data_IF_138846138207
#
_entry.id   IF_138846138207
#
_cell.length_a   1.000
_cell.length_b   1.000
_cell.length_c   1.000
_cell.angle_alpha   90.00
_cell.angle_beta   90.00
_cell.angle_gamma   90.00
#
_symmetry.space_group_name_H-M   'P 1'
#
loop_
_entity.id
_entity.type
_entity.pdbx_description
1 polymer ?
#
# COMPACT_ATOMS: atom_id res chain seq x y z
N UNK A 1 -37.17 -9.27 8.16
CA UNK A 1 -36.40 -8.56 8.15
C UNK A 1 -34.94 -9.62 8.38
N UNK A 2 -34.40 -9.32 7.40
CA UNK A 2 -33.04 -10.15 7.18
C UNK A 2 -32.06 -9.43 8.54
N UNK A 3 -31.47 -10.91 9.12
CA UNK A 3 -30.63 -10.27 9.52
C UNK A 3 -29.55 -9.72 9.43
N UNK A 4 -29.27 -8.25 9.58
CA UNK A 4 -27.89 -7.88 8.85
C UNK A 4 -27.06 -8.10 9.64
N UNK A 5 -26.04 -8.51 8.67
CA UNK A 5 -24.83 -9.40 9.26
C UNK A 5 -23.82 -8.03 9.99
N UNK A 6 -23.05 -8.63 11.09
CA UNK A 6 -22.28 -7.92 11.95
C UNK A 6 -21.13 -7.17 11.29
N UNK A 7 -20.64 -8.26 10.37
CA UNK A 7 -19.59 -6.85 9.52
C UNK A 7 -20.08 -5.78 8.54
N UNK A 8 -21.50 -6.23 8.00
CA UNK A 8 -21.94 -4.55 7.76
C UNK A 8 -22.56 -3.76 7.87
N UNK A 9 -22.66 -4.35 9.69
CA UNK A 9 -23.21 -3.17 10.48
C UNK A 9 -22.13 -2.43 11.21
N UNK A 10 -21.18 -3.01 11.27
CA UNK A 10 -19.68 -2.56 11.68
C UNK A 10 -19.26 -1.71 10.17
N UNK A 11 -19.05 -2.37 9.35
CA UNK A 11 -18.60 -1.10 8.26
C UNK A 11 -19.63 0.21 7.85
N UNK A 12 -20.81 0.15 8.43
CA UNK A 12 -21.79 1.32 7.79
C UNK A 12 -21.33 2.30 8.94
N UNK A 13 -21.38 1.48 10.00
CA UNK A 13 -20.59 2.56 11.27
C UNK A 13 -19.52 3.39 11.29
N UNK A 14 -18.91 3.44 10.19
CA UNK A 14 -17.32 3.74 10.05
C UNK A 14 -17.48 5.04 9.68
N UNK A 15 -17.68 5.76 10.86
CA UNK A 15 -17.56 7.26 10.41
C UNK A 15 -16.02 7.85 9.72
N UNK A 16 -14.92 7.33 9.69
CA UNK A 16 -13.57 7.99 9.76
C UNK A 16 -13.52 7.52 7.95
N UNK A 17 -14.47 6.60 7.64
CA UNK A 17 -14.16 6.02 6.58
C UNK A 17 -13.56 6.66 5.52
N UNK A 18 -12.92 6.37 4.50
CA UNK A 18 -12.13 6.84 3.23
C UNK A 18 -13.48 6.74 1.86
N UNK A 19 -14.18 7.39 0.92
CA UNK A 19 -14.47 6.84 -0.34
C UNK A 19 -13.66 6.64 -0.97
N UNK A 20 -13.75 5.55 -1.99
CA UNK A 20 -12.72 4.76 -3.10
C UNK A 20 -13.39 4.74 -4.33
N UNK A 21 -12.78 5.52 -4.91
CA UNK A 21 -12.74 5.47 -6.83
C UNK A 21 -11.99 4.89 -7.49
N UNK A 22 -12.17 3.75 -8.33
CA UNK A 22 -11.30 3.05 -9.08
C UNK A 22 -11.63 3.95 -11.10
N UNK A 23 -10.48 3.62 -11.75
CA UNK A 23 -10.90 3.91 -13.26
C UNK A 23 -12.24 2.76 -13.93
N UNK A 24 -12.70 3.41 -14.95
CA UNK A 24 -13.40 3.07 -15.48
C UNK A 24 -13.05 1.93 -16.90
N UNK A 25 -13.79 1.38 -17.61
CA UNK A 25 -13.17 0.84 -18.87
C UNK A 25 -12.41 1.64 -19.94
N UNK A 26 -12.97 3.00 -19.14
CA UNK A 26 -12.07 4.44 -20.61
C UNK A 26 -11.10 4.92 -20.34
N UNK A 27 -10.67 4.19 -18.91
CA UNK A 27 -9.57 5.00 -18.29
C UNK A 27 -9.70 6.08 -17.31
N UNK A 28 -11.16 6.87 -17.48
CA UNK A 28 -11.38 8.02 -16.49
C UNK A 28 -11.84 7.43 -15.35
N UNK A 29 -11.54 8.19 -14.37
CA UNK A 29 -11.96 7.87 -13.15
C UNK A 29 -14.04 8.00 -12.76
N UNK A 30 -13.82 6.99 -12.11
CA UNK A 30 -15.78 6.79 -11.86
C UNK A 30 -15.82 8.19 -11.33
N UNK A 31 -15.22 8.82 -10.02
CA UNK A 31 -15.38 9.78 -9.33
C UNK A 31 -14.19 10.30 -8.97
N UNK A 32 -13.91 11.33 -9.23
CA UNK A 32 -12.74 12.37 -9.46
C UNK A 32 -12.81 13.10 -7.61
N UNK A 33 -13.80 12.75 -6.95
CA UNK A 33 -13.95 13.79 -5.74
C UNK A 33 -13.58 12.32 -4.81
N UNK A 34 -13.45 11.62 -5.01
CA UNK A 34 -13.32 10.33 -3.78
C UNK A 34 -12.20 10.82 -2.99
N UNK A 35 -11.70 10.27 -2.07
CA UNK A 35 -10.97 10.38 -0.98
C UNK A 35 -9.58 9.43 -1.49
N UNK A 36 -10.15 8.37 -1.80
CA UNK A 36 -8.83 7.36 -2.61
C UNK A 36 -9.71 7.46 -3.91
N UNK A 37 -8.09 8.09 -5.10
CA UNK A 37 -8.51 7.74 -6.41
C UNK A 37 -7.46 6.23 -6.56
N UNK A 38 -7.70 4.94 -6.66
CA UNK A 38 -7.29 3.80 -6.74
C UNK A 38 -6.98 3.34 -8.47
N UNK A 39 -5.61 2.91 -8.41
CA UNK A 39 -5.29 2.67 -9.93
C UNK A 39 -4.66 0.65 -9.45
N UNK A 40 -6.02 0.27 -10.10
CA UNK A 40 -5.42 -1.07 -10.00
C UNK A 40 -4.53 -1.87 -11.08
N UNK A 41 -4.61 -0.90 -12.48
CA UNK A 41 -3.99 -1.25 -13.32
C UNK A 41 -3.98 -2.63 -14.23
N UNK A 42 -3.83 -3.79 -13.66
CA UNK A 42 -3.41 -4.71 -14.80
C UNK A 42 -2.88 -6.05 -13.88
N UNK A 43 -3.25 -7.08 -14.34
CA UNK A 43 -3.10 -8.33 -14.00
C UNK A 43 -1.20 -8.61 -13.34
N UNK A 44 -1.16 -8.99 -12.43
CA UNK A 44 0.17 -9.11 -12.05
C UNK A 44 0.79 -10.91 -12.77
N UNK A 45 2.09 -10.31 -13.49
CA UNK A 45 2.62 -11.91 -14.57
C UNK A 45 2.53 -12.97 -13.26
N UNK A 46 2.83 -12.98 -12.26
CA UNK A 46 3.23 -14.30 -11.02
C UNK A 46 4.82 -14.20 -10.80
N UNK A 47 5.54 -13.10 -11.43
CA UNK A 47 6.63 -13.13 -11.24
C UNK A 47 7.27 -12.06 -10.70
N UNK A 48 8.58 -11.64 -9.97
CA UNK A 48 8.74 -10.67 -9.39
C UNK A 48 10.16 -9.59 -9.53
N UNK A 49 10.11 -9.97 -10.61
CA UNK A 49 10.88 -9.55 -11.65
C UNK A 49 10.00 -8.80 -12.69
N UNK A 50 8.74 -8.61 -13.26
CA UNK A 50 8.21 -8.27 -14.28
C UNK A 50 6.84 -7.47 -13.76
N UNK A 51 7.10 -6.12 -13.72
CA UNK A 51 6.16 -5.23 -13.49
C UNK A 51 5.71 -4.80 -14.19
N UNK A 52 4.52 -5.47 -14.83
CA UNK A 52 3.28 -4.71 -15.45
C UNK A 52 2.23 -3.09 -14.97
N UNK A 53 2.59 -3.26 -13.98
CA UNK A 53 1.74 -2.19 -13.59
C UNK A 53 2.72 -0.66 -13.47
N UNK A 54 2.85 0.07 -14.07
CA UNK A 54 3.61 1.28 -14.76
C UNK A 54 3.36 2.33 -13.60
N UNK A 55 2.04 2.61 -12.76
CA UNK A 55 1.80 3.35 -11.98
C UNK A 55 1.71 2.99 -10.42
N UNK A 56 1.91 3.94 -9.30
CA UNK A 56 1.33 3.22 -7.66
C UNK A 56 -0.15 2.76 -7.90
N UNK A 57 -0.06 1.83 -6.65
CA UNK A 57 -1.57 1.28 -6.90
C UNK A 57 -2.79 2.20 -6.13
N UNK A 58 -2.20 3.88 -4.96
CA UNK A 58 -2.79 4.86 -5.12
C UNK A 58 -2.37 5.89 -5.27
N UNK A 59 -3.04 6.25 -6.63
CA UNK A 59 -2.88 7.38 -7.87
C UNK A 59 -3.03 8.82 -6.85
N UNK A 60 -4.36 9.05 -5.74
CA UNK A 60 -4.39 9.71 -4.32
C UNK A 60 -5.02 9.35 -3.52
N UNK A 61 -4.62 10.03 -2.29
CA UNK A 61 -5.30 9.65 -1.18
C UNK A 61 -5.49 11.14 -0.02
N UNK A 62 -7.02 11.18 -0.25
CA UNK A 62 -6.76 12.65 1.27
C UNK A 62 -5.78 12.68 2.10
N UNK A 63 -4.64 13.37 2.07
CA UNK A 63 -3.60 13.49 2.97
C UNK A 63 -4.48 14.36 4.13
N UNK A 64 -5.11 15.24 3.97
CA UNK A 64 -5.73 16.32 4.66
C UNK A 64 -6.42 15.32 5.66
N UNK A 65 -7.50 14.51 5.76
CA UNK A 65 -7.81 13.56 6.48
C UNK A 65 -7.25 12.40 6.99
N UNK A 66 -6.27 12.43 6.32
CA UNK A 66 -5.40 10.84 6.61
C UNK A 66 -4.49 11.63 7.97
N UNK A 67 -3.73 12.70 7.83
CA UNK A 67 -2.97 13.09 8.58
C UNK A 67 -4.03 14.02 10.26
N UNK A 68 -5.46 14.20 9.82
CA UNK A 68 -5.33 14.97 11.01
C UNK A 68 -5.46 14.34 11.93
N UNK A 69 -4.64 14.87 12.97
CA UNK A 69 -4.36 14.28 14.57
C UNK A 69 -5.59 14.56 15.40
N UNK A 70 -6.85 15.06 15.35
CA UNK A 70 -8.17 14.46 15.46
C UNK A 70 -8.93 13.00 14.92
N UNK A 71 -8.25 12.88 14.26
CA UNK A 71 -9.01 11.29 13.94
C UNK A 71 -7.82 9.92 14.57
N UNK A 72 -8.63 9.03 14.21
CA UNK A 72 -7.83 7.94 14.65
C UNK A 72 -6.39 7.09 13.93
N UNK A 73 -6.78 7.45 12.17
CA UNK A 73 -5.49 7.61 11.16
C UNK A 73 -3.72 7.95 12.18
N UNK A 74 -4.26 9.21 12.61
CA UNK A 74 -3.17 9.81 13.44
C UNK A 74 -2.08 9.10 14.28
N UNK A 75 -3.03 8.31 15.37
CA UNK A 75 -2.46 7.90 16.22
C UNK A 75 -1.95 5.71 15.88
N UNK A 76 -2.77 5.54 14.54
CA UNK A 76 -2.50 4.39 14.15
C UNK A 76 -1.25 4.33 13.09
N UNK A 77 -1.05 5.32 12.35
CA UNK A 77 0.01 5.91 11.84
C UNK A 77 1.69 5.50 12.52
N UNK A 78 1.63 6.37 13.68
CA UNK A 78 2.50 6.31 15.01
C UNK A 78 2.94 4.71 15.23
N UNK A 79 1.62 4.12 15.86
CA UNK A 79 2.14 2.96 15.52
C UNK A 79 2.57 2.01 14.56
N UNK A 80 2.30 2.27 13.15
CA UNK A 80 3.02 1.82 11.79
C UNK A 80 4.75 2.04 12.14
N UNK A 81 5.07 3.31 12.55
CA UNK A 81 6.63 3.56 12.10
C UNK A 81 7.07 3.35 13.69
N UNK A 82 7.05 2.54 14.43
CA UNK A 82 7.19 2.24 15.67
C UNK A 82 8.00 0.74 15.40
N UNK A 83 7.28 0.19 14.24
CA UNK A 83 7.63 -1.24 13.79
C UNK A 83 9.02 -0.81 12.23
N UNK A 84 9.16 0.24 11.99
CA UNK A 84 10.11 0.53 11.07
C UNK A 84 11.57 0.22 11.80
N UNK A 85 11.95 0.09 12.87
CA UNK A 85 12.42 0.26 14.06
C UNK A 85 13.52 -0.80 14.63
N UNK A 86 12.46 -1.88 14.38
CA UNK A 86 12.41 -2.87 15.45
C UNK A 86 13.48 -4.16 14.59
N UNK A 87 14.71 -3.59 14.63
CA UNK A 87 15.44 -4.32 13.76
C UNK A 87 16.88 -4.88 14.31
N UNK A 88 16.90 -4.11 16.01
CA UNK A 88 17.72 -4.44 16.87
C UNK A 88 17.94 -4.96 18.38
N UNK A 89 16.36 -4.93 18.84
CA UNK A 89 15.92 -5.67 20.28
C UNK A 89 14.58 -5.99 19.51
N UNK A 90 14.38 -6.92 19.34
CA UNK A 90 12.80 -7.23 19.23
C UNK A 90 11.85 -7.75 20.50
N UNK A 91 12.66 -8.03 21.03
CA UNK A 91 12.13 -8.19 23.00
C UNK A 91 11.82 -7.21 23.55
N UNK A 92 12.33 -6.12 23.55
CA UNK A 92 12.36 -4.43 24.48
C UNK A 92 10.80 -3.73 23.24
N UNK A 93 9.94 -3.32 23.92
CA UNK A 93 9.00 -2.33 23.24
C UNK A 93 9.36 -1.49 24.18
N UNK A 94 9.57 -0.17 23.90
CA UNK A 94 9.78 0.97 24.73
C UNK A 94 8.58 1.46 25.45
N UNK A 95 8.54 2.00 26.50
CA UNK A 95 7.77 2.54 27.42
C UNK A 95 6.56 3.43 26.70
N UNK A 96 7.29 4.12 25.61
CA UNK A 96 6.89 5.00 24.53
C UNK A 96 5.92 4.17 23.51
N UNK A 97 6.49 3.32 22.93
CA UNK A 97 5.45 2.55 21.94
C UNK A 97 4.13 1.62 23.33
N UNK A 98 4.29 0.93 24.27
CA UNK A 98 3.23 0.49 25.02
C UNK A 98 2.39 1.74 25.15
N UNK A 99 2.71 3.31 25.68
CA UNK A 99 1.94 4.38 25.84
C UNK A 99 1.10 4.56 24.17
N UNK A 100 1.81 4.47 23.06
CA UNK A 100 1.34 4.82 21.71
C UNK A 100 0.06 3.76 21.43
N UNK A 101 0.42 2.04 22.21
CA UNK A 101 -0.61 1.34 21.82
C UNK A 101 -2.05 1.43 22.58
N UNK A 102 -1.50 2.24 23.82
CA UNK A 102 -2.71 1.96 25.14
C UNK A 102 -3.34 3.38 24.86
N UNK A 103 -3.67 4.37 23.96
CA UNK A 103 -3.19 5.80 23.68
C UNK A 103 -4.59 5.36 22.30
N UNK A 104 -4.21 4.79 21.41
CA UNK A 104 -4.87 3.89 20.12
C UNK A 104 -6.04 3.53 20.35
N UNK A 105 -5.65 2.20 21.52
CA UNK A 105 -6.84 1.60 21.57
C UNK A 105 -8.01 2.57 23.03
N UNK A 106 -7.27 3.19 23.39
CA UNK A 106 -8.05 3.96 24.14
C UNK A 106 -9.28 5.17 23.48
N UNK A 107 -8.24 5.37 21.89
CA UNK A 107 -8.88 6.25 21.36
C UNK A 107 -10.25 5.77 20.26
N UNK A 108 -9.62 4.50 19.71
CA UNK A 108 -11.03 3.66 19.11
C UNK A 108 -11.59 2.93 19.77
N UNK A 109 -12.20 2.42 21.16
CA UNK A 109 -12.77 2.16 21.98
C UNK A 109 -14.17 3.13 22.18
N UNK A 110 -13.76 4.38 21.78
CA UNK A 110 -15.50 5.20 21.84
C UNK A 110 -16.00 5.60 20.37
N UNK A 111 -15.53 4.71 19.61
CA UNK A 111 -15.97 4.59 17.91
C UNK A 111 -16.81 3.85 18.34
N UNK A 112 -17.71 3.80 17.01
CA UNK A 112 -19.24 2.99 16.86
C UNK A 112 -18.94 1.66 16.16
N UNK A 113 -17.86 1.63 15.51
CA UNK A 113 -17.66 0.10 15.19
C UNK A 113 -16.92 -0.87 16.02
N UNK A 114 -16.10 -0.32 16.96
CA UNK A 114 -15.54 -1.13 18.38
C UNK A 114 -16.78 -1.31 19.07
N UNK A 115 -17.53 0.00 19.52
CA UNK A 115 -18.76 -0.36 20.51
C UNK A 115 -19.64 -1.79 20.11
N UNK A 116 -20.18 -1.68 18.69
CA UNK A 116 -21.04 -2.52 17.86
C UNK A 116 -20.35 -3.76 18.11
N UNK A 117 -18.80 -3.94 17.72
CA UNK A 117 -18.02 -5.29 18.20
C UNK A 117 -17.98 -5.77 19.20
N UNK A 118 -17.83 -5.47 20.58
CA UNK A 118 -18.31 -5.07 21.61
C UNK A 118 -19.71 -6.01 22.34
N UNK A 119 -20.59 -5.30 21.68
CA UNK A 119 -21.94 -5.63 21.91
C UNK A 119 -22.25 -7.04 21.15
N UNK A 120 -22.13 -6.77 20.52
CA UNK A 120 -22.08 -8.24 19.25
C UNK A 120 -21.79 -9.63 20.02
N UNK A 121 -20.21 -9.32 20.34
CA UNK A 121 -19.09 -10.30 20.98
C UNK A 121 -20.25 -10.72 22.63
N UNK A 122 -20.59 -9.75 23.23
CA UNK A 122 -21.46 -9.63 24.74
C UNK A 122 -22.66 -10.50 24.35
N UNK A 123 -23.35 -10.18 23.31
CA UNK A 123 -24.57 -10.37 23.20
C UNK A 123 -24.91 -12.04 22.65
N UNK A 124 -24.21 -12.16 21.27
CA UNK A 124 -24.48 -13.24 20.59
C UNK A 124 -23.14 -13.98 20.88
N UNK A 125 -21.86 -14.04 21.22
CA UNK A 125 -21.09 -14.77 21.79
C UNK A 125 -21.29 -15.19 23.36
N UNK A 126 -21.83 -14.16 24.18
CA UNK A 126 -21.91 -14.24 25.65
C UNK A 126 -20.70 -14.09 26.71
N UNK A 127 -19.81 -13.50 26.02
CA UNK A 127 -18.70 -12.88 26.73
C UNK A 127 -18.83 -12.05 28.07
N UNK A 128 -19.97 -11.46 28.05
CA UNK A 128 -20.47 -10.50 28.95
C UNK A 128 -19.33 -9.28 29.38
N UNK A 129 -18.33 -9.03 28.61
CA UNK A 129 -17.13 -7.98 28.89
C UNK A 129 -17.62 -6.51 28.92
N UNK A 130 -16.75 -5.72 30.26
CA UNK A 130 -17.30 -4.56 30.52
C UNK A 130 -16.20 -3.99 29.59
N UNK A 131 -16.47 -2.60 29.45
CA UNK A 131 -15.27 -1.77 28.69
C UNK A 131 -13.27 -2.06 28.71
N UNK A 132 -13.52 -2.02 30.00
CA UNK A 132 -12.30 -2.11 30.76
C UNK A 132 -11.35 -3.76 30.13
N UNK A 133 -12.16 -4.63 30.46
CA UNK A 133 -12.02 -5.67 30.23
C UNK A 133 -12.29 -6.43 28.74
N UNK A 134 -12.55 -5.39 27.77
CA UNK A 134 -12.65 -5.65 26.41
C UNK A 134 -11.30 -4.38 25.99
N UNK A 135 -11.11 -3.57 26.61
CA UNK A 135 -9.87 -3.10 26.33
C UNK A 135 -8.67 -3.90 26.48
N UNK A 136 -8.38 -4.25 27.74
CA UNK A 136 -7.36 -5.62 28.02
C UNK A 136 -7.49 -6.69 26.94
N UNK A 137 -8.55 -7.21 26.29
CA UNK A 137 -8.76 -8.23 25.81
C UNK A 137 -8.12 -7.43 24.10
N UNK A 138 -8.65 -6.64 23.83
CA UNK A 138 -8.08 -5.48 22.77
C UNK A 138 -6.51 -5.75 22.75
N UNK A 139 -5.85 -5.31 23.87
CA UNK A 139 -4.49 -5.21 23.86
C UNK A 139 -4.09 -6.44 23.86
N UNK A 140 -4.17 -7.21 24.49
CA UNK A 140 -3.81 -8.79 24.64
C UNK A 140 -3.87 -9.91 23.32
N UNK A 141 -5.02 -9.40 22.53
CA UNK A 141 -4.80 -10.06 20.99
C UNK A 141 -4.28 -9.29 20.03
N UNK A 142 -4.11 -8.04 20.47
CA UNK A 142 -3.51 -7.54 19.05
C UNK A 142 -1.90 -6.75 19.39
N UNK A 143 -1.57 -6.90 20.59
CA UNK A 143 -0.19 -5.91 20.45
C UNK A 143 0.56 -7.40 21.56
N UNK A 144 0.11 -8.15 22.58
CA UNK A 144 1.13 -8.40 23.32
C UNK A 144 1.90 -9.80 22.63
N UNK A 145 3.14 -10.16 22.93
CA UNK A 145 4.11 -10.87 22.24
C UNK A 145 3.37 -11.67 22.58
N UNK A 146 4.14 -12.75 21.60
CA UNK A 146 3.92 -13.97 21.78
C UNK A 146 4.41 -14.93 20.56
N UNK A 147 4.68 -16.07 21.49
CA UNK A 147 5.57 -17.20 20.21
C UNK A 147 5.03 -18.33 19.60
N UNK A 148 4.96 -17.95 18.29
CA UNK A 148 4.08 -18.98 17.48
C UNK A 148 4.74 -19.87 16.76
N UNK A 149 3.98 -20.96 17.00
CA UNK A 149 4.54 -22.42 16.75
C UNK A 149 3.97 -22.62 15.00
N UNK A 150 5.28 -22.85 14.59
CA UNK A 150 3.80 -23.68 12.51
C UNK A 150 5.31 -24.12 12.16
N UNK A 151 4.72 -25.27 11.63
CA UNK A 151 5.34 -26.35 10.87
C UNK A 151 6.82 -26.83 11.84
N UNK A 152 7.09 -27.07 13.17
CA UNK A 152 7.98 -27.33 13.57
C UNK A 152 8.74 -25.98 13.90
N UNK A 153 8.58 -24.76 13.61
CA UNK A 153 9.38 -23.51 13.63
C UNK A 153 8.65 -22.50 14.44
N UNK A 154 9.43 -22.03 15.67
CA UNK A 154 9.15 -21.13 16.55
C UNK A 154 9.35 -19.41 15.57
N UNK A 155 8.38 -18.99 16.44
CA UNK A 155 8.80 -17.57 15.97
C UNK A 155 8.11 -16.40 17.42
N UNK A 156 9.22 -16.42 18.05
CA UNK A 156 9.09 -15.48 19.19
C UNK A 156 8.92 -13.63 18.84
N UNK A 157 8.31 -13.43 20.13
CA UNK A 157 8.28 -12.02 19.43
C UNK A 157 7.17 -11.64 18.66
N UNK A 158 6.43 -12.50 18.16
CA UNK A 158 5.37 -12.07 17.37
C UNK A 158 4.11 -11.53 18.18
N UNK A 159 3.99 -10.36 16.53
CA UNK A 159 2.36 -9.68 17.40
C UNK A 159 1.48 -9.74 16.75
N UNK A 160 -0.13 -9.68 16.97
CA UNK A 160 -0.93 -9.39 16.08
C UNK A 160 -1.14 -8.15 15.05
N UNK A 161 -0.49 -7.07 15.82
CA UNK A 161 -0.93 -5.74 14.99
C UNK A 161 0.40 -5.81 14.21
N UNK A 162 1.50 -6.39 14.24
CA UNK A 162 2.67 -6.64 13.46
C UNK A 162 2.05 -6.74 12.30
N UNK A 163 2.08 -8.32 12.12
CA UNK A 163 1.54 -9.58 11.39
C UNK A 163 0.70 -8.73 10.59
N UNK A 164 -0.42 -8.73 11.24
CA UNK A 164 -1.58 -8.41 9.94
C UNK A 164 -1.71 -6.99 9.27
N UNK A 165 -0.83 -5.66 10.32
CA UNK A 165 -0.80 -4.18 9.46
C UNK A 165 0.57 -3.97 8.96
N UNK A 166 1.60 -4.81 9.45
CA UNK A 166 3.05 -4.43 9.01
C UNK A 166 3.66 -4.99 8.24
N UNK A 167 3.32 -6.65 8.67
CA UNK A 167 4.19 -7.72 8.11
C UNK A 167 5.51 -8.15 8.58
N UNK A 168 5.43 -9.24 8.24
CA UNK A 168 6.85 -10.10 8.98
C UNK A 168 7.91 -10.73 7.28
N UNK A 169 9.04 -9.81 7.78
CA UNK A 169 10.18 -10.04 6.38
C UNK A 169 11.21 -11.18 6.50
N UNK A 170 10.97 -12.08 5.45
CA UNK A 170 11.75 -13.39 5.92
C UNK A 170 12.90 -13.23 4.77
N UNK A 171 13.79 -13.42 5.11
CA UNK A 171 15.10 -13.27 5.04
C UNK A 171 16.19 -13.80 5.52
N UNK A 172 17.77 -13.95 4.28
CA UNK A 172 18.91 -13.96 5.42
C UNK A 172 20.01 -13.24 5.07
N UNK A 173 20.20 -12.39 5.75
CA UNK A 173 21.35 -11.16 5.61
C UNK A 173 22.79 -11.87 5.06
N UNK A 174 23.18 -11.84 3.57
CA UNK A 174 24.75 -12.68 3.83
C UNK A 174 25.36 -11.67 3.64
N UNK A 175 26.29 -11.82 4.76
CA UNK A 175 27.58 -10.84 5.32
C UNK A 175 28.44 -11.02 3.59
N UNK A 176 28.93 -10.20 3.38
CA UNK A 176 30.52 -10.13 2.48
C UNK A 176 29.89 -10.61 0.88
N UNK A 177 28.54 -10.96 0.37
CA UNK A 177 28.05 -11.36 -0.53
C UNK A 177 27.46 -9.79 -1.40
N UNK A 178 28.38 -9.38 -2.49
CA UNK A 178 27.39 -8.69 -3.56
C UNK A 178 26.04 -9.05 -4.30
N UNK A 179 25.74 -10.03 -3.86
CA UNK A 179 24.01 -10.35 -4.08
C UNK A 179 23.45 -9.76 -3.69
N UNK A 180 22.42 -9.42 -4.51
CA UNK A 180 21.00 -8.51 -3.85
C UNK A 180 20.51 -9.93 -2.41
N UNK A 181 20.22 -9.76 -1.54
CA UNK A 181 19.64 -10.19 -0.65
C UNK A 181 17.63 -10.38 -0.36
N UNK A 182 17.43 -11.31 -1.39
CA UNK A 182 15.93 -11.65 -1.39
C UNK A 182 15.17 -12.29 -0.61
N UNK A 183 14.28 -12.22 -0.16
CA UNK A 183 13.39 -12.82 0.91
C UNK A 183 11.59 -12.61 0.31
N UNK A 184 10.50 -12.75 1.31
CA UNK A 184 9.43 -13.04 1.27
C UNK A 184 9.30 -12.28 2.52
N UNK A 185 7.53 -11.62 2.04
CA UNK A 185 6.84 -10.78 3.56
C UNK A 185 5.56 -11.53 3.71
N UNK A 186 5.23 -12.07 5.11
CA UNK A 186 4.03 -12.61 5.43
C UNK A 186 3.01 -11.65 6.00
N UNK A 187 2.26 -11.76 6.24
CA UNK A 187 1.28 -10.69 7.15
C UNK A 187 1.35 -9.67 6.07
N UNK A 188 1.05 -7.85 5.98
CA UNK A 188 1.05 -7.22 5.17
C UNK A 188 -0.11 -6.95 4.62
N UNK A 189 -1.06 -6.62 5.67
CA UNK A 189 -2.56 -6.28 5.35
C UNK A 189 -3.51 -5.05 5.40
N UNK A 190 -2.40 -3.76 5.07
CA UNK A 190 -3.36 -2.50 5.43
C UNK A 190 -3.14 -1.75 4.24
N UNK A 191 -4.20 -1.00 4.03
CA UNK A 191 -3.74 -0.04 2.57
C UNK A 191 -3.29 1.16 2.95
N UNK A 192 -3.51 1.83 4.62
CA UNK A 192 -2.78 2.84 4.97
C UNK A 192 -1.20 2.33 4.97
N UNK A 193 -0.79 1.49 5.60
CA UNK A 193 0.53 1.13 5.17
C UNK A 193 1.22 1.17 4.16
N UNK A 194 0.71 0.30 3.22
CA UNK A 194 0.89 0.42 1.54
C UNK A 194 1.41 1.36 1.11
N UNK A 195 0.29 2.42 1.28
CA UNK A 195 -0.28 3.55 0.73
C UNK A 195 1.44 4.56 0.94
N UNK A 196 1.28 4.90 2.66
CA UNK A 196 2.75 5.28 3.29
C UNK A 196 4.29 4.68 2.65
N UNK A 197 4.41 3.07 2.52
CA UNK A 197 5.70 2.35 2.14
C UNK A 197 5.55 2.79 0.17
N UNK A 198 4.34 3.11 -0.56
CA UNK A 198 4.59 3.71 -1.73
C UNK A 198 5.02 4.82 -1.98
N UNK A 199 4.64 5.55 -0.98
CA UNK A 199 4.91 7.08 -0.98
C UNK A 199 6.29 7.02 -0.68
N UNK A 200 6.88 6.58 0.19
CA UNK A 200 7.95 6.69 0.72
C UNK A 200 9.07 5.36 -0.52
N UNK A 201 8.56 4.88 -1.51
CA UNK A 201 9.00 3.81 -2.36
C UNK A 201 9.82 2.68 -1.78
N UNK A 202 9.13 1.88 -0.46
CA UNK A 202 9.78 1.24 0.05
C UNK A 202 8.67 -0.26 -0.66
N UNK A 203 7.62 0.62 -1.29
CA UNK A 203 6.61 -1.25 -1.66
C UNK A 203 6.33 -0.75 -3.13
N UNK A 204 6.72 -1.44 -4.26
CA UNK A 204 6.12 -1.26 -5.47
C UNK A 204 5.14 -2.23 -6.01
N UNK A 205 3.95 -1.89 -5.92
CA UNK A 205 2.88 -2.74 -6.62
C UNK A 205 3.38 -2.92 -8.30
N UNK A 206 2.53 -4.09 -8.65
CA UNK A 206 3.12 -5.55 -9.82
C UNK A 206 1.86 -5.53 -10.75
N UNK A 207 0.40 -5.00 -10.05
CA UNK A 207 -0.41 -5.36 -10.68
C UNK A 207 -1.26 -6.13 -9.41
N UNK A 208 -2.55 -6.70 -9.98
CA UNK A 208 -3.29 -7.31 -9.30
C UNK A 208 -3.31 -8.83 -9.75
N UNK A 209 -3.43 -9.57 -8.35
CA UNK A 209 -3.83 -11.11 -8.58
C UNK A 209 -5.19 -11.74 -7.73
N UNK A 210 -6.20 -11.24 -8.33
CA UNK A 210 -7.38 -11.91 -7.89
C UNK A 210 -7.60 -13.38 -8.21
N UNK A 211 -8.46 -14.37 -7.84
CA UNK A 211 -8.65 -15.79 -8.04
C UNK A 211 -9.78 -15.80 -8.66
N UNK A 212 -10.80 -14.52 -9.17
CA UNK A 212 -11.70 -14.33 -9.74
C UNK A 212 -12.38 -15.81 -10.86
N UNK A 213 -13.61 -15.89 -10.62
CA UNK A 213 -13.90 -17.17 -12.00
C UNK A 213 -14.62 -16.31 -13.13
N UNK A 214 -14.32 -16.76 -14.39
CA UNK A 214 -15.09 -15.88 -15.41
C UNK A 214 -14.61 -14.47 -15.72
N UNK A 215 -15.15 -13.92 -15.82
CA UNK A 215 -15.23 -12.17 -16.42
C UNK A 215 -15.53 -11.59 -15.32
N UNK A 216 -15.42 -12.06 -13.74
CA UNK A 216 -15.17 -11.22 -12.62
C UNK A 216 -14.13 -9.98 -12.46
N UNK A 217 -13.85 -8.96 -12.90
CA UNK A 217 -13.15 -7.88 -12.63
C UNK A 217 -12.84 -8.05 -11.19
N UNK A 218 -12.29 -6.30 -10.99
CA UNK A 218 -11.94 -6.42 -9.24
C UNK A 218 -13.14 -5.04 -9.28
N UNK A 219 -14.17 -5.71 -9.03
CA UNK A 219 -15.18 -4.41 -9.82
C UNK A 219 -16.21 -4.24 -7.79
N UNK A 220 -14.91 -3.21 -6.86
CA UNK A 220 -15.28 -3.14 -5.78
C UNK A 220 -13.91 -2.28 -5.47
N UNK A 221 -14.12 -0.84 -5.41
CA UNK A 221 -13.02 -0.24 -4.77
C UNK A 221 -12.35 -0.68 -3.50
N UNK A 222 -13.07 -1.00 -2.84
CA UNK A 222 -12.90 -1.30 -1.10
C UNK A 222 -12.16 -2.48 -0.96
N UNK A 223 -11.48 -2.90 -1.92
CA UNK A 223 -10.78 -4.54 -1.58
C UNK A 223 -9.27 -4.20 -2.66
N UNK A 224 -8.23 -4.51 -2.35
CA UNK A 224 -7.30 -4.97 -3.65
C UNK A 224 -6.76 -6.25 -2.98
N UNK A 225 -6.85 -7.24 -4.29
CA UNK A 225 -5.99 -8.54 -3.99
C UNK A 225 -4.76 -8.40 -4.92
N UNK A 226 -3.08 -8.09 -4.85
CA UNK A 226 -2.38 -8.15 -5.14
C UNK A 226 -0.65 -8.78 -5.27
N UNK A 227 -0.08 -8.45 -6.25
CA UNK A 227 1.05 -8.77 -6.25
C UNK A 227 2.29 -7.41 -6.08
N UNK A 228 3.53 -7.28 -4.84
CA UNK A 228 4.48 -6.84 -4.87
C UNK A 228 5.59 -7.14 -4.59
N UNK A 229 6.85 -5.97 -4.88
CA UNK A 229 7.76 -6.39 -4.08
C UNK A 229 8.04 -5.32 -2.55
N UNK A 230 8.80 -5.21 -2.08
CA UNK A 230 9.39 -4.83 -1.08
C UNK A 230 10.93 -3.94 -0.80
N UNK A 231 11.45 -2.69 -0.51
CA UNK A 231 12.78 -2.69 -0.13
C UNK A 231 12.75 -2.47 1.43
N UNK A 232 13.66 -3.59 2.12
CA UNK A 232 13.95 -3.33 3.42
C UNK A 232 15.27 -2.55 3.33
N UNK A 233 15.21 -1.15 4.35
CA UNK A 233 16.58 -0.42 4.19
C UNK A 233 16.90 -0.68 5.59
N UNK A 234 18.45 -0.32 5.59
CA UNK A 234 19.08 0.41 7.33
C UNK A 234 18.60 1.28 7.53
N UNK A 235 19.24 2.18 8.92
CA UNK A 235 19.33 3.47 8.93
C UNK A 235 19.57 4.43 7.96
N UNK A 236 20.52 4.07 7.33
CA UNK A 236 20.93 4.94 6.14
C UNK A 236 20.66 5.01 4.95
N UNK A 237 19.48 3.87 4.79
CA UNK A 237 18.61 4.34 4.02
C UNK A 237 19.01 3.13 2.34
N UNK A 238 20.29 2.60 2.79
CA UNK A 238 20.23 1.39 2.20
C UNK A 238 19.40 0.10 1.52
N UNK A 239 19.12 0.06 0.62
CA UNK A 239 18.45 -1.28 0.58
C UNK A 239 19.39 -2.46 0.44
N UNK A 240 18.52 -3.23 2.05
CA UNK A 240 19.43 -4.42 2.74
C UNK A 240 18.91 -5.68 2.29
N UNK A 241 17.88 -5.71 1.55
CA UNK A 241 17.13 -6.71 1.65
C UNK A 241 15.35 -6.28 0.06
N UNK A 242 15.47 -7.10 -1.00
CA UNK A 242 13.86 -7.14 -1.38
C UNK A 242 13.20 -8.40 -0.99
N UNK A 243 12.27 -8.24 -0.71
CA UNK A 243 11.04 -8.78 -0.55
C UNK A 243 10.28 -8.94 -1.82
N UNK A 244 9.68 -10.04 -1.66
CA UNK A 244 8.59 -10.49 -2.54
C UNK A 244 7.42 -11.09 -2.29
N UNK A 245 6.08 -10.56 -2.23
CA UNK A 245 4.57 -10.98 -1.67
C UNK A 245 4.25 -11.44 -3.31
N UNK A 246 4.04 -13.05 -3.10
CA UNK A 246 3.30 -13.04 -5.21
C UNK A 246 1.88 -13.22 -4.40
N UNK A 247 1.45 -13.28 -3.62
CA UNK A 247 -0.24 -12.72 -3.26
C UNK A 247 -0.38 -12.41 -2.11
N UNK A 248 -1.24 -11.30 -1.67
CA UNK A 248 -1.47 -10.44 -0.82
C UNK A 248 -3.32 -9.81 -0.83
N UNK A 249 -3.84 -9.38 0.07
CA UNK A 249 -4.52 -8.05 0.51
C UNK A 249 -5.57 -7.99 1.16
N UNK A 250 -6.16 -7.03 0.75
CA UNK A 250 -6.55 -5.84 2.13
C UNK A 250 -7.93 -5.28 1.69
N UNK A 251 -8.10 -4.89 2.94
CA UNK A 251 -10.05 -3.92 2.46
C UNK A 251 -8.90 -2.09 2.23
N UNK A 252 -9.97 -1.56 1.44
CA UNK A 252 -9.17 -0.07 1.00
C UNK A 252 -10.05 0.87 1.27
N UNK A 253 -10.31 1.74 2.17
CA UNK A 253 -11.16 2.49 2.71
C UNK A 253 -11.11 2.64 4.10
N UNK A 254 -11.88 1.53 4.85
CA UNK A 254 -12.05 1.00 6.24
C UNK A 254 -11.26 2.33 6.76
N UNK A 255 -11.42 2.78 8.18
CA UNK A 255 -10.56 3.41 9.20
C UNK A 255 -10.23 1.95 10.13
N UNK A 256 -9.01 2.42 11.19
CA UNK A 256 -8.46 1.14 11.79
C UNK A 256 -8.87 0.73 13.00
N UNK A 257 -10.01 1.77 13.41
CA UNK A 257 -11.24 0.91 14.39
C UNK A 257 -11.94 -0.15 13.52
N UNK A 258 -12.31 0.56 12.17
CA UNK A 258 -12.88 -0.78 11.06
C UNK A 258 -12.80 -1.98 11.20
N UNK A 259 -11.32 -1.93 10.72
CA UNK A 259 -10.40 -2.91 10.49
C UNK A 259 -10.31 -4.15 11.51
N UNK A 260 -9.84 -3.34 12.71
CA UNK A 260 -9.49 -3.93 14.18
C UNK A 260 -11.18 -4.14 14.80
N UNK A 261 -12.40 -3.97 14.47
CA UNK A 261 -13.46 -4.48 14.36
C UNK A 261 -14.00 -5.82 13.94
N UNK A 262 -14.11 -5.70 12.94
CA UNK A 262 -14.31 -6.65 11.92
C UNK A 262 -13.09 -7.62 12.41
N UNK A 263 -11.96 -7.78 12.35
CA UNK A 263 -11.07 -8.78 12.90
C UNK A 263 -11.07 -9.13 14.15
N UNK A 264 -11.55 -8.45 15.49
CA UNK A 264 -11.82 -8.85 16.72
C UNK A 264 -13.02 -9.48 16.92
N UNK A 265 -13.87 -9.04 15.58
CA UNK A 265 -15.33 -10.17 15.70
C UNK A 265 -15.12 -11.30 15.60
N UNK A 266 -14.16 -11.38 14.16
CA UNK A 266 -13.78 -12.61 13.63
C UNK A 266 -12.83 -14.06 14.52
N UNK A 267 -12.24 -13.21 15.26
CA UNK A 267 -11.35 -13.88 16.32
C UNK A 267 -12.29 -14.71 17.51
N UNK A 268 -13.31 -13.56 17.77
CA UNK A 268 -13.90 -14.20 19.10
C UNK A 268 -15.01 -15.43 18.31
N UNK A 269 -15.52 -15.05 16.98
CA UNK A 269 -16.35 -16.07 16.37
C UNK A 269 -15.27 -17.24 16.23
N UNK A 270 -13.94 -17.40 15.88
CA UNK A 270 -13.25 -18.44 16.21
C UNK A 270 -12.92 -19.01 17.20
N UNK A 271 -13.19 -18.76 18.85
CA UNK A 271 -13.25 -18.99 19.71
C UNK A 271 -14.55 -20.23 19.64
N UNK A 272 -15.60 -19.66 19.37
CA UNK A 272 -16.90 -20.33 19.40
C UNK A 272 -16.97 -21.48 18.12
N UNK A 273 -15.98 -21.46 17.20
CA UNK A 273 -15.78 -22.76 15.54
C UNK A 273 -16.98 -22.13 14.94
N UNK A 274 -17.13 -20.77 14.92
CA UNK A 274 -17.85 -20.05 14.08
C UNK A 274 -17.12 -19.70 12.95
N UNK A 275 -15.77 -19.99 12.78
CA UNK A 275 -14.39 -19.64 12.15
C UNK A 275 -14.03 -20.33 12.48
N UNK A 276 -12.86 -21.04 11.65
CA UNK A 276 -12.20 -22.51 11.38
C UNK A 276 -10.74 -21.23 10.57
N UNK A 277 -10.73 -21.57 9.81
CA UNK A 277 -9.46 -20.58 8.60
C UNK A 277 -10.45 -19.30 7.84
N UNK A 278 -11.40 -19.27 7.87
CA UNK A 278 -11.91 -18.28 6.84
C UNK A 278 -13.57 -18.06 6.76
N UNK A 279 -14.35 -17.55 6.99
CA UNK A 279 -15.25 -17.39 6.77
C UNK A 279 -16.15 -16.57 5.61
N UNK A 280 -17.20 -16.90 5.31
CA UNK A 280 -18.10 -16.28 4.11
C UNK A 280 -18.80 -15.05 4.72
N UNK A 281 -18.55 -13.99 3.76
CA UNK A 281 -19.53 -12.74 4.24
C UNK A 281 -19.71 -11.83 2.67
N UNK A 282 -20.95 -11.21 3.37
CA UNK A 282 -21.38 -10.04 2.62
C UNK A 282 -21.29 -8.42 2.81
N UNK A 283 -20.61 -7.93 2.76
CA UNK A 283 -20.51 -6.18 2.82
C UNK A 283 -20.49 -5.14 1.47
N UNK A 284 -21.48 -4.59 1.29
CA UNK A 284 -21.82 -3.69 0.48
C UNK A 284 -22.13 -4.77 -1.03
N UNK A 285 -22.51 -5.66 -0.76
CA UNK A 285 -23.22 -6.63 -1.96
C UNK A 285 -21.90 -7.26 -2.50
N UNK A 286 -20.76 -7.13 -1.79
CA UNK A 286 -19.11 -7.94 -2.12
C UNK A 286 -19.17 -8.74 -1.22
N UNK A 287 -19.18 -9.96 -1.74
CA UNK A 287 -18.79 -11.55 -1.54
C UNK A 287 -17.33 -11.47 -1.01
N UNK A 288 -16.82 -11.68 0.35
CA UNK A 288 -15.79 -11.83 0.67
C UNK A 288 -15.70 -13.34 1.50
N UNK A 289 -14.40 -13.95 1.12
CA UNK A 289 -14.14 -14.99 2.60
C UNK A 289 -12.70 -14.28 3.54
N UNK A 290 -13.00 -13.88 4.53
CA UNK A 290 -12.40 -13.24 5.47
C UNK A 290 -11.35 -14.56 6.23
N UNK A 291 -10.49 -14.40 5.83
CA UNK A 291 -9.22 -15.17 6.43
C UNK A 291 -8.81 -14.83 7.52
N UNK A 292 -8.99 -15.62 8.41
CA UNK A 292 -8.22 -15.71 9.78
C UNK A 292 -7.40 -16.93 10.38
N UNK A 293 -6.26 -16.58 10.97
CA UNK A 293 -5.33 -17.89 11.60
C UNK A 293 -5.08 -16.97 12.97
N UNK A 294 -5.15 -17.50 14.32
CA UNK A 294 -4.80 -17.74 15.53
C UNK A 294 -3.58 -18.18 15.26
N UNK A 295 -2.95 -17.71 16.41
CA UNK A 295 -1.37 -18.14 16.86
C UNK A 295 -1.63 -19.50 17.20
N UNK A 296 -0.63 -20.55 16.97
CA UNK A 296 -0.43 -21.55 17.10
C UNK A 296 0.40 -22.06 18.47
N UNK A 297 -0.03 -23.07 19.35
CA UNK A 297 0.60 -23.49 20.60
C UNK A 297 1.85 -24.46 20.17
N UNK A 298 2.64 -24.68 20.76
CA UNK A 298 3.82 -25.45 20.79
C UNK A 298 3.34 -27.18 20.32
N UNK A 299 2.14 -27.55 20.88
CA UNK A 299 0.86 -29.26 20.83
C UNK A 299 0.12 -28.47 19.21
N UNK A 300 0.87 -27.66 18.70
CA UNK A 300 -0.11 -27.51 17.28
C UNK A 300 -1.75 -27.01 17.39
N UNK A 301 -1.88 -26.67 18.73
CA UNK A 301 -3.43 -26.48 18.75
C UNK A 301 -3.49 -24.75 18.43
N UNK A 302 -4.74 -24.18 18.34
CA UNK A 302 -5.13 -22.80 18.16
C UNK A 302 -4.52 -22.11 19.40
N UNK A 303 -3.94 -21.10 19.54
CA UNK A 303 -3.11 -20.15 20.81
C UNK A 303 -4.38 -19.15 20.47
N UNK A 304 -4.22 -18.01 21.98
CA UNK A 304 -5.13 -16.99 22.25
C UNK A 304 -5.06 -15.87 21.04
N UNK A 305 -3.99 -15.43 20.31
CA UNK A 305 -3.69 -14.33 19.68
C UNK A 305 -4.21 -14.18 17.96
N UNK A 306 -4.34 -12.90 17.63
CA UNK A 306 -4.60 -13.01 15.98
C UNK A 306 -3.08 -12.85 15.52
N UNK A 307 -3.10 -13.84 14.36
CA UNK A 307 -1.84 -14.34 13.71
C UNK A 307 -1.96 -13.77 12.38
N UNK A 308 -2.81 -13.45 11.56
CA UNK A 308 -3.13 -13.28 10.17
C UNK A 308 -4.66 -13.10 10.16
N UNK A 309 -5.12 -11.77 9.73
CA UNK A 309 -6.51 -11.40 8.86
C UNK A 309 -6.36 -10.85 7.98
N UNK A 310 -6.84 -11.27 6.73
CA UNK A 310 -7.40 -10.62 5.55
C UNK A 310 -8.76 -10.68 4.98
N UNK A 311 -9.21 -10.10 3.64
CA UNK A 311 -10.20 -10.51 2.83
C UNK A 311 -9.63 -11.31 1.76
N UNK A 312 -10.39 -12.37 1.22
CA UNK A 312 -10.63 -12.68 -0.34
C UNK A 312 -11.50 -12.03 -0.86
N UNK A 313 -11.18 -11.61 -2.08
CA UNK A 313 -12.65 -10.96 -2.47
C UNK A 313 -12.93 -12.40 -3.72
N UNK A 314 -14.48 -12.08 -3.72
CA UNK A 314 -14.75 -13.38 -4.49
C UNK A 314 -15.84 -13.01 -5.50
N UNK A 315 -16.96 -12.29 -5.40
CA UNK A 315 -17.74 -11.39 -6.06
C UNK A 315 -18.66 -10.67 -5.75
N UNK A 316 -19.04 -9.40 -6.60
CA UNK A 316 -19.88 -8.59 -6.14
C UNK A 316 -21.52 -8.94 -6.98
N UNK A 317 -22.65 -9.35 -6.45
CA UNK A 317 -23.82 -9.37 -7.01
C UNK A 317 -24.32 -8.56 -7.46
N UNK A 318 -24.94 -8.40 -9.07
CA UNK A 318 -25.62 -7.53 -9.63
C UNK A 318 -25.14 -6.95 -11.00
N UNK A 319 -23.79 -6.80 -11.32
CA UNK A 319 -23.47 -6.55 -12.67
C UNK A 319 -22.60 -7.78 -13.34
N UNK A 320 -22.98 -8.87 -14.20
CA UNK A 320 -22.22 -9.45 -15.21
C UNK A 320 -21.50 -8.22 -16.32
N UNK A 321 -20.09 -8.49 -16.66
CA UNK A 321 -20.22 -7.20 -17.87
C UNK A 321 -20.16 -7.83 -18.75
N UNK A 322 -20.33 -6.80 -19.60
CA UNK A 322 -20.11 -7.42 -21.46
C UNK A 322 -18.89 -7.69 -21.63
N UNK A 323 -18.18 -7.95 -22.91
CA UNK A 323 -16.84 -8.58 -23.32
C UNK A 323 -15.89 -7.02 -23.20
N UNK A 324 -15.50 -6.34 -21.73
CA UNK A 324 -14.70 -5.71 -21.45
C UNK A 324 -13.47 -5.70 -22.78
N UNK A 325 -13.26 -4.90 -23.51
CA UNK A 325 -12.17 -5.10 -24.00
C UNK A 325 -11.19 -4.30 -22.57
N UNK A 326 -10.33 -5.38 -22.05
CA UNK A 326 -9.14 -4.87 -21.60
C UNK A 326 -8.75 -3.85 -21.47
N UNK A 327 -8.55 -2.73 -20.83
CA UNK A 327 -7.85 -1.44 -21.02
C UNK A 327 -6.22 -2.00 -21.57
N UNK A 328 -6.07 -1.26 -22.72
CA UNK A 328 -4.97 -1.82 -23.48
C UNK A 328 -3.69 -1.72 -22.65
N UNK A 329 -3.12 -2.53 -22.28
CA UNK A 329 -2.00 -2.58 -21.38
C UNK A 329 -0.63 -2.48 -22.18
N UNK A 330 -0.21 -1.26 -21.86
CA UNK A 330 1.21 -1.13 -22.38
C UNK A 330 2.22 -1.29 -21.72
N UNK A 331 3.13 -2.06 -21.79
CA UNK A 331 4.12 -3.32 -20.81
C UNK A 331 5.16 -1.70 -20.30
N UNK A 332 5.63 -1.51 -19.32
CA UNK A 332 6.35 -0.90 -19.27
C UNK A 332 7.21 -0.18 -20.54
N UNK A 333 7.94 -1.42 -20.65
CA UNK A 333 9.00 -1.61 -22.03
C UNK A 333 8.41 -1.20 -22.89
N UNK A 334 6.96 -1.16 -23.04
CA UNK A 334 6.11 -0.45 -24.53
C UNK A 334 5.74 1.17 -24.17
N UNK A 335 5.95 1.50 -22.87
CA UNK A 335 6.06 2.52 -22.47
C UNK A 335 7.26 3.20 -21.95
N UNK A 336 8.32 2.61 -22.15
CA UNK A 336 9.87 3.29 -22.14
C UNK A 336 9.97 3.55 -23.73
N UNK A 337 9.65 4.67 -23.73
CA UNK A 337 10.07 5.39 -25.57
C UNK A 337 10.62 6.70 -25.60
N UNK A 338 11.90 7.30 -25.74
CA UNK A 338 12.46 7.99 -25.65
C UNK A 338 12.75 8.93 -27.14
N UNK A 339 11.82 8.74 -27.67
CA UNK A 339 11.91 8.86 -29.53
C UNK A 339 10.56 9.67 -30.15
N UNK A 340 10.50 10.79 -29.46
CA UNK A 340 9.35 11.63 -29.61
C UNK A 340 9.84 12.81 -30.06
N UNK A 341 8.95 13.80 -30.32
CA UNK A 341 9.44 15.37 -30.93
C UNK A 341 10.54 15.84 -29.59
N UNK A 342 10.07 15.54 -28.41
CA UNK A 342 11.12 15.71 -27.05
C UNK A 342 11.67 14.80 -26.68
N UNK A 343 12.70 14.54 -26.66
CA UNK A 343 13.36 13.68 -25.43
C UNK A 343 14.21 13.63 -24.69
N UNK A 344 14.22 12.64 -23.41
CA UNK A 344 14.78 12.99 -22.26
C UNK A 344 16.31 12.13 -22.11
N UNK A 345 17.19 13.54 -21.99
CA UNK A 345 18.75 13.51 -22.69
C UNK A 345 19.52 12.93 -21.08
N UNK A 346 19.45 13.53 -20.23
CA UNK A 346 19.93 13.32 -19.46
C UNK A 346 19.33 13.58 -17.60
N UNK A 347 19.50 13.32 -16.98
CA UNK A 347 18.85 13.60 -15.69
C UNK A 347 20.09 13.29 -14.18
N UNK A 348 19.94 14.37 -13.32
CA UNK A 348 21.08 14.06 -12.00
C UNK A 348 19.62 13.79 -11.08
N UNK A 349 19.34 12.54 -10.94
CA UNK A 349 18.55 11.94 -10.02
C UNK A 349 19.45 12.55 -8.01
N UNK A 350 20.77 12.06 -7.97
CA UNK A 350 20.84 12.57 -6.29
C UNK A 350 22.44 13.52 -6.85
N UNK A 351 22.18 14.50 -6.31
CA UNK A 351 23.22 15.55 -6.47
C UNK A 351 24.23 15.31 -5.32
N UNK A 352 25.31 16.13 -5.24
CA UNK A 352 26.57 15.89 -4.41
C UNK A 352 26.40 16.58 -3.60
N UNK A 353 26.70 16.67 -2.30
CA UNK A 353 26.12 17.61 -1.01
C UNK A 353 24.66 17.15 0.11
N UNK A 354 24.31 18.12 0.71
CA UNK A 354 23.07 18.20 1.69
C UNK A 354 22.06 18.76 0.64
N UNK A 355 21.24 17.69 0.44
CA UNK A 355 19.57 17.53 -0.82
C UNK A 355 18.66 19.05 -0.69
N UNK A 356 19.57 20.25 -0.17
CA UNK A 356 18.45 21.75 0.42
C UNK A 356 18.90 22.00 -1.09
N UNK A 357 18.33 22.90 -1.81
CA UNK A 357 18.22 23.49 -2.88
C UNK A 357 18.37 23.11 -4.14
N UNK A 358 17.42 22.45 -5.37
CA UNK A 358 16.83 22.45 -6.50
C UNK A 358 17.50 21.59 -7.04
N UNK A 359 18.72 21.05 -6.67
CA UNK A 359 19.85 20.35 -7.98
C UNK A 359 19.89 18.94 -8.50
N UNK A 360 19.19 18.63 -7.79
CA UNK A 360 18.21 17.51 -9.43
C UNK A 360 17.87 18.48 -10.46
N UNK A 361 17.90 17.60 -11.32
CA UNK A 361 17.18 18.03 -12.94
C UNK A 361 17.34 17.12 -13.52
N UNK A 362 16.73 17.72 -14.85
CA UNK A 362 16.58 16.42 -15.94
C UNK A 362 16.78 17.29 -17.29
N UNK A 363 17.28 16.81 -18.03
CA UNK A 363 17.75 17.52 -19.63
C UNK A 363 16.31 17.27 -20.63
N UNK A 364 16.16 17.97 -21.41
CA UNK A 364 15.47 17.88 -22.54
C UNK A 364 15.92 18.16 -23.98
N UNK A 365 15.13 17.69 -25.30
CA UNK A 365 16.20 18.08 -26.29
C UNK A 365 15.06 17.99 -27.17
N UNK A 366 14.90 18.97 -27.82
CA UNK A 366 14.17 19.23 -28.77
C UNK A 366 14.62 18.75 -30.36
N UNK A 367 14.42 17.37 -30.66
CA UNK A 367 15.02 16.83 -31.86
C UNK A 367 14.54 16.86 -33.16
N UNK A 368 13.45 18.40 -33.46
CA UNK A 368 12.82 18.63 -34.52
C UNK A 368 13.09 20.11 -34.97
N UNK A 369 13.02 20.43 -35.91
CA UNK A 369 13.70 21.34 -36.91
C UNK A 369 12.68 22.54 -36.87
N UNK A 370 11.54 22.44 -35.51
CA UNK A 370 10.44 23.25 -35.31
C UNK A 370 10.62 24.08 -33.54
N UNK A 371 10.57 25.49 -33.49
CA UNK A 371 10.66 25.01 -31.87
C UNK A 371 9.37 25.07 -31.50
N UNK A 372 9.40 24.38 -30.01
CA UNK A 372 8.55 23.64 -29.17
C UNK A 372 7.94 24.91 -27.84
N UNK A 373 7.10 25.32 -28.12
CA UNK A 373 6.18 25.78 -26.98
C UNK A 373 6.20 24.59 -25.56
N UNK A 374 6.81 24.53 -24.47
CA UNK A 374 5.98 23.44 -23.76
C UNK A 374 5.11 24.61 -22.49
N UNK A 375 4.64 25.32 -22.95
CA UNK A 375 3.47 25.78 -21.82
C UNK A 375 2.66 25.21 -21.62
N UNK A 376 1.99 24.25 -20.45
CA UNK A 376 0.98 23.32 -20.38
C UNK A 376 1.45 22.07 -20.13
N UNK A 377 2.91 21.82 -20.73
CA UNK A 377 3.24 20.47 -20.69
C UNK A 377 3.76 20.20 -19.43
N UNK A 378 4.28 18.96 -18.64
CA UNK A 378 4.97 18.47 -17.45
C UNK A 378 5.38 17.41 -17.79
N UNK A 379 6.48 17.43 -16.72
CA UNK A 379 7.51 16.22 -15.90
C UNK A 379 6.68 15.69 -14.78
N UNK A 380 6.92 13.68 -15.15
CA UNK A 380 5.91 13.58 -13.76
C UNK A 380 7.11 12.32 -13.64
N UNK A 381 6.98 12.11 -12.07
CA UNK A 381 7.85 10.55 -11.75
C UNK A 381 6.56 9.37 -12.13
N UNK A 382 7.34 8.11 -11.54
CA UNK A 382 6.97 7.29 -11.19
C UNK A 382 5.55 7.00 -10.83
N UNK A 383 5.49 7.88 -9.56
CA UNK A 383 4.53 7.88 -8.60
C UNK A 383 3.29 9.12 -9.16
N UNK A 384 3.53 9.92 -10.78
CA UNK A 384 2.62 10.67 -11.09
C UNK A 384 2.68 12.06 -10.60
N UNK A 385 3.56 12.11 -9.67
CA UNK A 385 3.55 13.61 -9.33
C UNK A 385 4.04 14.54 -10.41
N UNK A 386 3.41 15.90 -10.38
CA UNK A 386 4.08 16.31 -12.30
C UNK A 386 4.98 17.41 -11.43
N UNK A 387 5.54 18.22 -12.66
CA UNK A 387 6.25 19.59 -13.04
C UNK A 387 5.92 20.38 -13.69
N UNK A 388 5.14 21.54 -13.87
CA UNK A 388 4.94 21.90 -15.25
C UNK A 388 6.24 22.60 -15.43
N UNK A 389 6.08 22.72 -16.86
CA UNK A 389 7.33 22.87 -18.18
C UNK A 389 6.55 24.15 -18.48
N UNK A 390 7.79 24.90 -19.12
CA UNK A 390 7.70 26.23 -19.25
C UNK A 390 8.72 26.73 -20.43
N UNK A 391 8.39 27.57 -21.50
CA UNK A 391 9.39 28.28 -22.50
C UNK A 391 9.62 27.42 -23.72
N UNK A 392 10.21 28.38 -24.54
CA UNK A 392 10.30 27.56 -25.57
C UNK A 392 11.53 26.73 -25.66
N UNK A 393 12.00 25.61 -26.64
CA UNK A 393 12.73 24.80 -26.91
C UNK A 393 12.79 24.86 -28.62
N UNK A 394 13.91 25.43 -28.39
CA UNK A 394 14.57 25.88 -30.03
C UNK A 394 14.89 24.79 -30.96
N UNK A 395 14.50 24.76 -32.37
CA UNK A 395 15.41 23.68 -32.88
C UNK A 395 16.88 23.22 -32.32
N UNK A 396 16.52 21.48 -32.30
CA UNK A 396 18.18 20.84 -31.42
C UNK A 396 18.74 21.38 -30.16
N UNK A 397 17.54 22.10 -29.51
CA UNK A 397 18.02 22.57 -28.21
C UNK A 397 18.09 21.69 -27.33
N UNK A 398 19.23 21.63 -26.38
CA UNK A 398 19.04 20.89 -25.01
C UNK A 398 19.44 22.27 -23.76
N UNK A 399 17.88 21.77 -22.97
CA UNK A 399 17.70 22.56 -22.12
C UNK A 399 17.82 21.66 -20.55
N UNK A 400 18.28 22.56 -19.53
CA UNK A 400 18.00 21.90 -18.38
C UNK A 400 16.79 22.05 -17.63
N UNK A 401 16.31 21.21 -17.16
CA UNK A 401 15.30 21.69 -16.20
C UNK A 401 15.66 21.42 -14.84
N UNK A 402 15.76 22.53 -13.67
CA UNK A 402 15.95 21.93 -12.35
C UNK A 402 14.62 21.20 -12.02
N UNK A 403 14.81 20.47 -10.82
CA UNK A 403 13.36 19.68 -10.18
C UNK A 403 13.31 21.00 -9.09
N UNK A 404 11.66 21.05 -8.96
CA UNK A 404 11.40 21.73 -8.11
C UNK A 404 10.63 21.07 -7.24
N UNK A 405 10.81 20.96 -6.03
CA UNK A 405 10.07 20.65 -5.17
C UNK A 405 9.84 21.46 -3.80
N UNK A 406 8.09 21.56 -3.98
CA UNK A 406 7.43 22.69 -3.06
C UNK A 406 6.84 21.95 -1.96
N UNK A 407 6.60 20.51 -2.25
CA UNK A 407 5.11 19.80 -1.25
C UNK A 407 6.28 18.23 -1.41
N UNK A 408 4.89 17.47 -0.54
CA UNK A 408 5.43 15.92 -0.91
C UNK A 408 4.63 15.63 -2.22
N UNK A 409 3.94 16.23 -3.40
CA UNK A 409 3.42 16.32 -4.62
C UNK A 409 3.82 16.42 -5.39
N UNK A 410 4.59 16.85 -5.37
CA UNK A 410 5.39 17.46 -6.50
C UNK A 410 6.78 16.43 -7.09
N UNK A 411 7.26 16.70 -8.22
CA UNK A 411 7.60 15.67 -8.69
C UNK A 411 9.42 15.49 -8.00
N UNK A 412 9.44 13.96 -7.86
CA UNK A 412 10.84 13.60 -6.34
C UNK A 412 11.66 12.47 -8.05
N UNK A 413 13.00 12.81 -7.96
CA UNK A 413 13.78 12.01 -8.38
C UNK A 413 13.94 11.17 -7.34
N UNK A 414 14.17 9.77 -7.41
CA UNK A 414 14.63 9.23 -6.17
C UNK A 414 15.98 8.36 -6.98
N UNK A 415 16.50 8.53 -5.51
CA UNK A 415 18.06 7.85 -5.61
C UNK A 415 17.89 6.61 -5.70
N UNK A 416 16.84 5.50 -5.70
CA UNK A 416 16.57 4.57 -5.71
C UNK A 416 16.62 3.92 -6.92
N UNK A 417 15.81 4.31 -7.43
CA UNK A 417 15.56 4.13 -9.14
C UNK A 417 13.94 4.80 -9.60
N UNK A 418 13.86 5.35 -10.67
CA UNK A 418 12.85 6.16 -11.19
C UNK A 418 12.18 6.27 -12.43
N UNK A 419 11.44 5.97 -12.82
CA UNK A 419 10.69 6.93 -13.95
C UNK A 419 10.41 8.38 -14.41
N UNK A 420 10.60 8.87 -15.55
CA UNK A 420 10.93 10.14 -15.43
C UNK A 420 10.27 10.38 -16.95
N UNK A 421 8.78 10.92 -17.08
CA UNK A 421 8.20 10.76 -18.11
C UNK A 421 7.70 12.49 -18.04
N UNK A 422 7.61 12.96 -19.78
CA UNK A 422 7.70 14.14 -20.22
C UNK A 422 5.96 13.96 -20.90
N UNK A 423 4.90 14.66 -20.28
CA UNK A 423 3.52 14.90 -21.08
C UNK A 423 3.89 16.30 -22.19
N UNK A 424 2.80 16.12 -23.02
CA UNK A 424 2.51 17.27 -23.33
C UNK A 424 0.73 17.65 -22.76
N UNK A 425 0.59 19.62 -23.42
CA UNK A 425 -0.81 19.76 -22.99
C UNK A 425 -1.67 18.93 -23.06
N UNK A 426 -1.96 17.89 -23.84
CA UNK A 426 -2.89 16.99 -23.85
C UNK A 426 -3.16 15.67 -22.96
N UNK A 427 -1.87 15.79 -22.21
CA UNK A 427 -1.63 14.69 -21.42
C UNK A 427 -1.19 13.37 -22.31
N UNK A 428 -0.38 13.52 -23.50
CA UNK A 428 0.35 12.61 -24.18
C UNK A 428 1.68 12.57 -23.83
N UNK A 429 1.90 11.26 -23.96
CA UNK A 429 3.07 10.73 -23.28
C UNK A 429 4.22 11.38 -24.43
N UNK A 430 5.40 11.94 -24.26
CA UNK A 430 6.12 12.50 -25.56
C UNK A 430 7.24 11.73 -25.25
N UNK A 431 7.55 11.16 -23.79
CA UNK A 431 9.35 10.56 -23.54
C UNK A 431 9.05 9.99 -22.27
N UNK A 432 10.04 9.15 -22.25
CA UNK A 432 9.75 8.03 -20.94
C UNK A 432 10.94 7.60 -20.65
N UNK A 433 11.78 7.66 -19.23
CA UNK A 433 12.66 6.91 -19.33
C UNK A 433 12.87 6.13 -17.78
N UNK A 434 13.64 5.19 -17.97
CA UNK A 434 13.57 4.62 -16.37
C UNK A 434 15.33 4.91 -16.08
N UNK A 435 15.60 5.00 -14.97
CA UNK A 435 16.61 4.77 -14.12
C UNK A 435 16.64 4.01 -13.23
N UNK A 436 18.02 3.63 -12.77
CA UNK A 436 18.75 2.58 -11.89
C UNK A 436 18.91 3.33 -10.82
N UNK A 437 19.48 2.55 -9.75
CA UNK A 437 20.56 3.23 -8.43
C UNK A 437 20.84 4.32 -8.99
N UNK A 438 20.96 5.46 -8.38
CA UNK A 438 22.04 7.22 -8.69
C UNK A 438 22.62 7.06 -7.31
N UNK A 439 24.01 7.12 -7.48
CA UNK A 439 24.65 7.28 -7.02
C UNK A 439 24.95 8.96 -6.63
N UNK A 440 25.77 9.17 -6.08
CA UNK A 440 25.87 10.82 -5.40
C UNK A 440 26.69 11.61 -6.55
N UNK A 441 26.35 12.28 -7.13
CA UNK A 441 26.94 13.17 -8.48
C UNK A 441 26.92 12.52 -9.84
N UNK A 442 25.95 11.21 -9.99
CA UNK A 442 25.69 10.15 -10.88
C UNK A 442 24.96 11.03 -11.87
N UNK A 443 25.43 11.22 -13.25
CA UNK A 443 24.00 11.84 -14.13
C UNK A 443 24.23 10.23 -14.75
N UNK A 444 22.73 10.05 -15.26
CA UNK A 444 22.26 9.43 -16.15
C UNK A 444 22.04 9.91 -17.22
N UNK A 445 22.42 9.29 -18.54
CA UNK A 445 22.78 9.08 -19.88
C UNK A 445 21.66 8.61 -20.70
N UNK A 446 20.87 9.34 -21.44
CA UNK A 446 19.25 8.23 -21.89
C UNK A 446 19.52 8.54 -23.98
N UNK A 447 19.61 7.16 -24.14
CA UNK A 447 19.76 7.44 -25.49
C UNK A 447 18.84 7.35 -26.52
#
# INVERSE_FOLDING_TARGET
MSETNIYQQIWESDENQFSVSTRTSSGEWEDETADILLDEQVKASGQREIDLATRPLFYKVNEDKLFDETRTYSSFIKLLDNYAIRSLDPEFTPEEEEHEQLDFISLILSTKPIQLARNYINEELGENLSEQQFRIKLQRIWFEHYTNYFKGKSTHFASGFEHVFVGEGKYNIRSGDKRETLGTISGYHSWVKFYLDEQNQRVNFLGYKYDLRGNEGPNNPNVVTLQMNQNVTDMGGNVIAKLFKKKGGFFVGPSPECEIAIATVAYYESIYGKIRDKRRITINDATYDLVLYRSTNPNGSRGEFIRSFFPIFLSKDGTKEPDMDRPVVVPVDDIIKNDGAVIIVAALPNPEGSDEGGREWVELKNVTSEAIDLTGWEMADKLGRPQLLSGILQPNEVKRFPITRLTQSDLQLSNKSGLITVRDRSSNQIATVKYSRARSGHIFQFN
#
